data_IF_304215740562
#
_entry.id   IF_304215740562
#
_cell.length_a   1.000
_cell.length_b   1.000
_cell.length_c   1.000
_cell.angle_alpha   90.00
_cell.angle_beta   90.00
_cell.angle_gamma   90.00
#
_symmetry.space_group_name_H-M   'P 1'
#
loop_
_entity.id
_entity.type
_entity.pdbx_description
1 polymer ?
#
# COMPACT_ATOMS: atom_id res chain seq x y z
N UNK A 1 11.99 -8.27 -42.20
CA UNK A 1 11.84 -8.25 -40.98
C UNK A 1 10.52 -9.10 -40.41
N UNK A 2 10.45 -9.40 -39.57
CA UNK A 2 11.30 -9.53 -38.67
C UNK A 2 11.09 -11.26 -37.86
N UNK A 3 11.23 -12.61 -38.15
CA UNK A 3 11.41 -13.58 -37.03
C UNK A 3 12.26 -13.63 -36.34
N UNK A 4 13.54 -12.68 -36.47
CA UNK A 4 14.27 -12.21 -35.03
C UNK A 4 13.79 -11.57 -33.70
N UNK A 5 12.31 -10.76 -34.19
CA UNK A 5 12.36 -10.49 -32.79
C UNK A 5 11.37 -11.00 -31.96
N UNK A 6 10.06 -11.70 -32.55
CA UNK A 6 9.36 -12.83 -32.22
C UNK A 6 9.98 -13.68 -31.16
N UNK A 7 11.52 -14.00 -31.22
CA UNK A 7 12.06 -15.14 -30.75
C UNK A 7 12.80 -14.55 -29.82
N UNK A 8 13.07 -13.36 -29.98
CA UNK A 8 13.72 -12.33 -28.79
C UNK A 8 12.73 -12.28 -27.89
N UNK A 9 11.35 -11.79 -28.28
CA UNK A 9 10.77 -11.09 -26.86
C UNK A 9 9.93 -12.37 -26.45
N UNK A 10 9.99 -13.63 -27.09
CA UNK A 10 9.77 -14.79 -26.10
C UNK A 10 10.80 -15.29 -25.09
N UNK A 11 12.09 -14.97 -25.49
CA UNK A 11 13.25 -15.28 -24.82
C UNK A 11 13.55 -14.26 -23.21
N UNK A 12 13.28 -12.88 -23.89
CA UNK A 12 12.53 -11.81 -22.89
C UNK A 12 11.61 -12.66 -21.96
N UNK A 13 10.58 -12.03 -22.62
CA UNK A 13 9.48 -12.94 -21.40
C UNK A 13 9.74 -14.38 -20.63
N UNK A 14 10.18 -15.13 -21.52
CA UNK A 14 11.01 -16.38 -20.66
C UNK A 14 12.24 -16.57 -19.29
N UNK A 15 12.47 -15.50 -19.85
CA UNK A 15 13.55 -15.01 -18.72
C UNK A 15 12.87 -13.82 -17.78
N UNK A 16 11.67 -13.29 -17.68
CA UNK A 16 10.90 -12.68 -16.89
C UNK A 16 9.68 -13.90 -16.11
N UNK A 17 9.57 -14.92 -16.75
CA UNK A 17 9.05 -16.04 -15.92
C UNK A 17 9.39 -16.59 -15.25
N UNK A 18 9.63 -16.21 -13.60
CA UNK A 18 10.49 -16.44 -12.73
C UNK A 18 10.70 -18.04 -12.74
N UNK A 19 12.09 -18.53 -13.46
CA UNK A 19 12.30 -20.44 -13.27
C UNK A 19 12.62 -20.04 -12.08
N UNK A 20 11.63 -21.21 -11.33
CA UNK A 20 11.34 -21.58 -10.19
C UNK A 20 11.55 -20.18 -9.20
N UNK A 21 10.35 -19.31 -9.05
CA UNK A 21 10.59 -18.41 -7.94
C UNK A 21 10.99 -18.65 -6.37
N UNK A 22 12.05 -18.34 -6.65
CA UNK A 22 13.50 -18.83 -5.08
C UNK A 22 11.74 -18.05 -3.87
N UNK A 23 11.06 -19.00 -3.32
CA UNK A 23 10.14 -18.47 -2.41
C UNK A 23 10.51 -17.40 -1.71
N UNK A 24 12.19 -16.66 -1.58
CA UNK A 24 12.18 -16.34 -0.68
C UNK A 24 11.63 -14.45 -1.46
N UNK A 25 12.37 -14.52 -2.92
CA UNK A 25 11.74 -13.52 -3.62
C UNK A 25 10.50 -13.35 -3.84
N UNK A 26 9.63 -14.63 -3.81
CA UNK A 26 7.83 -14.25 -3.79
C UNK A 26 7.54 -13.52 -2.62
N UNK A 27 7.96 -14.12 -1.60
CA UNK A 27 7.82 -13.47 -0.27
C UNK A 27 8.11 -12.20 -0.02
N UNK A 28 9.09 -11.86 -0.52
CA UNK A 28 10.03 -9.87 -0.46
C UNK A 28 8.79 -9.11 -1.02
N UNK A 29 8.60 -9.71 -2.62
CA UNK A 29 7.50 -9.24 -3.78
C UNK A 29 6.34 -9.19 -3.20
N UNK A 30 5.67 -10.47 -2.55
CA UNK A 30 4.11 -10.03 -1.61
C UNK A 30 3.95 -9.16 -0.82
N UNK A 31 4.95 -8.80 0.07
CA UNK A 31 5.25 -7.90 1.07
C UNK A 31 5.16 -6.90 0.61
N UNK A 32 6.16 -6.34 -0.40
CA UNK A 32 6.03 -5.07 -0.88
C UNK A 32 5.08 -4.94 -1.50
N UNK A 33 4.02 -5.63 -2.26
CA UNK A 33 2.91 -5.27 -2.84
C UNK A 33 1.51 -4.98 -1.64
N UNK A 34 1.56 -5.82 -0.81
CA UNK A 34 1.01 -5.59 0.34
C UNK A 34 1.05 -4.49 1.09
N UNK A 35 2.36 -3.87 1.32
CA UNK A 35 2.71 -2.57 1.59
C UNK A 35 2.41 -1.25 1.00
N UNK A 36 2.57 -1.29 -0.18
CA UNK A 36 2.28 -0.40 -1.57
C UNK A 36 0.75 -0.42 -1.28
N UNK A 37 -0.37 -1.47 -1.46
CA UNK A 37 -1.51 -1.09 -1.58
C UNK A 37 -2.54 -0.57 -0.17
N UNK A 38 -1.75 -1.03 0.92
CA UNK A 38 -2.10 -0.66 2.19
C UNK A 38 -2.34 1.20 2.07
N UNK A 39 -0.33 1.35 1.99
CA UNK A 39 0.04 2.79 1.90
C UNK A 39 -0.90 3.85 0.81
N UNK A 40 -1.48 2.95 -0.15
CA UNK A 40 -2.25 4.02 -1.49
C UNK A 40 -3.30 4.17 -1.30
N UNK A 41 -3.97 3.31 -0.22
CA UNK A 41 -5.71 3.35 0.42
C UNK A 41 -5.53 4.06 1.15
N UNK A 42 -4.36 4.44 2.29
CA UNK A 42 -4.39 5.35 3.39
C UNK A 42 -3.96 6.79 2.98
N UNK A 43 -3.23 6.92 1.62
CA UNK A 43 -2.90 8.01 1.21
C UNK A 43 -4.37 8.62 0.29
N UNK A 44 -4.61 7.79 -0.63
CA UNK A 44 -6.00 8.21 -1.31
C UNK A 44 -7.21 8.83 -0.49
N UNK A 45 -7.34 7.92 0.72
CA UNK A 45 -8.28 8.54 1.90
C UNK A 45 -7.95 9.78 2.73
N UNK A 46 -6.31 10.19 2.90
CA UNK A 46 -6.22 11.44 3.63
C UNK A 46 -6.01 12.52 2.72
N UNK A 47 -5.73 12.24 1.43
CA UNK A 47 -6.42 13.35 0.18
C UNK A 47 -8.12 13.38 0.32
N UNK A 48 -8.77 12.77 0.34
CA UNK A 48 -10.16 12.94 0.61
C UNK A 48 -10.20 13.77 1.45
N UNK A 49 -10.05 13.38 2.75
CA UNK A 49 -10.21 13.90 4.18
C UNK A 49 -9.97 15.79 3.84
N UNK A 50 -8.58 15.93 3.66
CA UNK A 50 -7.82 17.30 3.52
C UNK A 50 -8.45 18.18 2.37
N UNK A 51 -9.08 17.66 1.16
CA UNK A 51 -10.32 18.08 0.33
C UNK A 51 -11.65 18.54 0.48
N UNK A 52 -12.31 17.50 1.84
CA UNK A 52 -13.33 17.96 2.64
C UNK A 52 -12.98 19.31 3.43
N UNK A 53 -12.07 19.29 4.17
CA UNK A 53 -11.89 19.93 4.82
C UNK A 53 -11.46 21.31 4.61
N UNK A 54 -10.89 21.56 3.32
CA UNK A 54 -10.60 22.89 2.22
C UNK A 54 -12.04 23.93 1.87
N UNK A 55 -12.92 22.38 1.55
CA UNK A 55 -14.24 22.75 1.46
C UNK A 55 -15.26 23.40 2.34
N UNK A 56 -14.67 23.08 3.19
CA UNK A 56 -15.85 23.42 5.05
C UNK A 56 -14.75 24.51 4.97
N UNK A 57 -13.58 24.75 4.89
CA UNK A 57 -13.04 26.17 5.32
C UNK A 57 -12.94 27.33 4.06
N UNK A 58 -13.48 27.26 3.03
CA UNK A 58 -13.90 27.84 1.83
C UNK A 58 -15.43 28.40 2.33
N UNK A 59 -16.03 27.99 3.14
CA UNK A 59 -16.99 28.13 3.43
C UNK A 59 -17.42 28.54 4.77
N UNK A 60 -15.93 29.23 5.20
CA UNK A 60 -16.16 29.39 7.00
C UNK A 60 -15.80 31.01 7.06
N UNK A 61 -16.78 31.82 6.95
CA UNK A 61 -16.13 33.39 6.85
C UNK A 61 -16.30 33.78 8.45
N UNK A 62 -16.16 32.71 9.39
CA UNK A 62 -15.57 32.97 11.02
C UNK A 62 -14.21 32.37 11.07
N UNK A 63 -13.36 33.26 11.52
CA UNK A 63 -11.70 33.36 12.00
C UNK A 63 -11.83 32.26 13.37
N UNK A 64 -12.51 32.50 14.25
CA UNK A 64 -13.05 31.80 15.37
C UNK A 64 -12.93 29.74 15.27
N UNK A 65 -14.14 30.07 13.59
CA UNK A 65 -14.70 28.80 13.69
C UNK A 65 -13.24 28.03 12.86
N UNK A 66 -13.00 29.00 12.01
CA UNK A 66 -12.19 28.16 11.29
C UNK A 66 -10.58 27.71 11.96
N UNK A 67 -10.39 28.78 13.23
CA UNK A 67 -8.98 27.71 13.99
C UNK A 67 -10.08 26.59 14.17
N UNK A 68 -11.46 26.26 15.18
CA UNK A 68 -11.94 24.79 15.74
C UNK A 68 -11.81 23.83 14.57
N UNK A 69 -11.96 24.28 13.33
CA UNK A 69 -12.70 23.51 12.55
C UNK A 69 -10.89 22.76 11.90
N UNK A 70 -9.80 23.88 11.56
CA UNK A 70 -8.41 23.34 12.03
C UNK A 70 -8.26 22.20 12.72
N UNK A 71 -7.97 22.58 14.42
CA UNK A 71 -7.56 22.17 14.98
C UNK A 71 -8.51 20.30 15.59
N UNK A 72 -9.48 20.47 15.16
CA UNK A 72 -10.79 19.30 15.04
C UNK A 72 -10.10 18.15 14.21
N UNK A 73 -10.01 19.13 12.75
CA UNK A 73 -9.39 18.32 11.80
C UNK A 73 -7.70 17.04 12.03
N UNK A 74 -7.27 18.01 12.53
CA UNK A 74 -5.14 17.76 12.89
C UNK A 74 -5.49 17.02 14.03
N UNK A 75 -6.51 16.83 15.01
CA UNK A 75 -6.75 16.04 15.56
C UNK A 75 -7.01 14.31 15.32
N UNK A 76 -8.55 14.87 14.38
CA UNK A 76 -9.11 13.78 13.70
C UNK A 76 -8.10 12.91 12.80
N UNK A 77 -7.06 13.89 11.82
CA UNK A 77 -6.07 13.11 10.60
C UNK A 77 -4.89 12.31 11.47
N UNK A 78 -4.58 13.15 12.62
CA UNK A 78 -3.64 12.39 13.28
C UNK A 78 -3.75 10.65 14.09
N UNK A 79 -5.32 10.78 14.57
CA UNK A 79 -5.42 9.74 15.56
C UNK A 79 -5.64 8.30 14.23
N UNK A 80 -6.07 9.27 12.97
CA UNK A 80 -6.38 8.13 11.83
C UNK A 80 -5.14 7.45 11.44
N UNK A 81 -4.40 8.23 11.37
CA UNK A 81 -2.74 7.89 10.47
C UNK A 81 -2.13 7.15 11.39
N UNK A 82 -2.42 7.18 12.80
CA UNK A 82 -1.59 6.66 13.80
C UNK A 82 -2.40 5.15 13.73
N UNK A 83 -4.07 4.85 13.97
CA UNK A 83 -4.09 3.22 13.55
C UNK A 83 -4.03 2.92 11.89
N UNK A 84 -4.12 3.76 11.20
CA UNK A 84 -3.33 3.34 10.01
C UNK A 84 -2.35 2.81 9.76
N UNK A 85 -1.13 3.43 10.35
CA UNK A 85 0.35 3.01 10.54
C UNK A 85 0.43 1.66 11.54
N UNK A 86 -0.33 1.48 12.49
CA UNK A 86 -0.44 0.26 13.61
C UNK A 86 -0.77 -0.73 12.56
N UNK A 87 -1.91 -0.55 11.84
CA UNK A 87 -2.66 -1.35 11.41
C UNK A 87 -1.67 -1.89 10.06
N UNK A 88 -1.43 -1.11 9.54
CA UNK A 88 0.21 -1.28 8.22
C UNK A 88 1.31 -2.27 8.75
N UNK A 89 1.53 -2.32 10.09
CA UNK A 89 2.58 -2.52 10.66
C UNK A 89 2.11 -4.15 11.25
N UNK A 90 1.15 -4.15 11.60
CA UNK A 90 0.53 -5.65 11.87
C UNK A 90 0.05 -6.61 10.66
N UNK A 91 -0.35 -6.05 10.09
CA UNK A 91 -0.61 -6.55 8.28
C UNK A 91 1.02 -6.62 7.85
N UNK A 92 2.29 -6.21 8.09
CA UNK A 92 3.80 -6.70 7.36
C UNK A 92 3.86 -8.00 8.21
N UNK A 93 3.60 -7.75 9.40
CA UNK A 93 4.14 -8.90 10.90
C UNK A 93 3.89 -9.99 10.54
N UNK A 94 2.05 -10.43 9.83
CA UNK A 94 1.48 -11.22 10.01
C UNK A 94 1.90 -11.60 8.64
N UNK A 95 1.69 -10.84 7.68
CA UNK A 95 2.72 -11.58 6.54
C UNK A 95 3.97 -12.16 6.23
N UNK A 96 4.30 -11.40 7.48
CA UNK A 96 6.16 -12.06 7.60
C UNK A 96 5.74 -13.38 8.10
N UNK A 97 5.13 -13.28 9.56
CA UNK A 97 5.29 -14.38 10.73
C UNK A 97 4.27 -15.72 10.13
N UNK A 98 3.09 -15.51 9.29
CA UNK A 98 2.67 -16.51 9.40
C UNK A 98 2.82 -17.45 8.27
N UNK A 99 3.91 -16.87 7.29
CA UNK A 99 4.64 -18.20 6.01
C UNK A 99 5.65 -18.71 6.56
N UNK A 100 6.36 -17.89 7.96
CA UNK A 100 7.72 -18.81 8.59
C UNK A 100 7.06 -20.16 9.45
N UNK A 101 5.83 -20.70 9.98
CA UNK A 101 5.14 -21.68 10.22
C UNK A 101 4.77 -22.29 8.85
N UNK A 102 4.27 -21.91 7.83
CA UNK A 102 3.95 -22.48 6.83
C UNK A 102 4.93 -23.30 5.69
N UNK A 103 6.21 -24.26 6.31
CA UNK A 103 7.23 -24.64 5.89
C UNK A 103 7.14 -26.27 5.88
N UNK A 104 5.96 -26.97 6.17
CA UNK A 104 5.69 -27.92 6.40
C UNK A 104 4.65 -28.93 5.57
N UNK A 105 4.89 -29.26 4.23
CA UNK A 105 4.42 -30.11 3.53
C UNK A 105 4.19 -29.47 2.42
N UNK A 106 4.98 -30.55 1.29
CA UNK A 106 4.79 -30.28 0.03
C UNK A 106 4.01 -31.31 -0.36
N UNK A 107 3.09 -30.99 -0.96
CA UNK A 107 1.80 -32.11 -1.24
C UNK A 107 2.74 -33.04 -2.15
N UNK A 108 2.55 -34.76 -2.31
CA UNK A 108 2.91 -35.52 -2.96
C UNK A 108 1.97 -35.85 -4.46
#
# INVERSE_FOLDING_TARGET
MSAGNAMNAERIAAAFVPSIADPLLLTRFGIGMAMYWHWLGTTSRLLQDQCAHFQNLAECDDALKMLVCQTEFAEKSFAANLEELRRGVITITDMACGRIAGGGALPQ
#
